data_IF_275392589078
#
_entry.id   IF_275392589078
#
_cell.length_a   1.000
_cell.length_b   1.000
_cell.length_c   1.000
_cell.angle_alpha   90.00
_cell.angle_beta   90.00
_cell.angle_gamma   90.00
#
_symmetry.space_group_name_H-M   'P 1'
#
loop_
_entity.id
_entity.type
_entity.pdbx_description
1 polymer ?
#
# COMPACT_ATOMS: atom_id res chain seq x y z
N UNK A 1 -12.21 3.13 -3.18
CA UNK A 1 -12.44 4.07 -1.85
C UNK A 1 -13.95 4.78 -2.02
N UNK A 2 -14.10 4.40 -0.33
CA UNK A 2 -16.04 4.92 -0.35
C UNK A 2 -16.26 5.52 0.67
N UNK A 3 -15.25 6.15 1.55
CA UNK A 3 -15.37 7.63 2.70
C UNK A 3 -14.51 8.73 2.53
N UNK A 4 -13.96 8.95 1.45
CA UNK A 4 -12.74 9.88 1.52
C UNK A 4 -13.87 11.23 1.91
N UNK A 5 -14.90 11.42 1.20
CA UNK A 5 -15.69 12.87 1.82
C UNK A 5 -16.26 12.62 3.20
N UNK A 6 -15.97 11.74 3.88
CA UNK A 6 -16.44 11.63 5.47
C UNK A 6 -14.81 12.63 5.96
N UNK A 7 -13.65 12.47 5.43
CA UNK A 7 -12.45 13.12 5.45
C UNK A 7 -12.43 14.80 5.83
N UNK A 8 -12.73 15.65 6.72
CA UNK A 8 -13.13 16.72 7.19
C UNK A 8 -11.81 17.42 8.01
N UNK A 9 -10.62 16.71 8.16
CA UNK A 9 -9.49 17.22 8.40
C UNK A 9 -8.18 16.99 7.31
N UNK A 10 -7.10 17.84 7.30
CA UNK A 10 -5.90 17.41 7.26
C UNK A 10 -5.04 16.14 7.23
N UNK A 11 -4.53 15.34 6.02
CA UNK A 11 -4.14 14.08 6.08
C UNK A 11 -2.58 13.89 5.91
N UNK A 12 -1.87 13.22 6.80
CA UNK A 12 -0.23 13.25 6.14
C UNK A 12 -0.54 12.01 5.78
N UNK A 13 0.23 11.45 4.73
CA UNK A 13 0.16 10.61 4.44
C UNK A 13 1.91 9.91 4.29
N UNK A 14 2.84 9.18 4.11
CA UNK A 14 3.99 8.54 4.52
C UNK A 14 4.23 7.07 4.28
N UNK A 15 4.91 7.05 3.06
CA UNK A 15 4.77 5.75 2.28
C UNK A 15 6.54 5.25 2.17
N UNK A 16 6.53 4.02 1.97
CA UNK A 16 7.58 3.68 1.70
C UNK A 16 7.19 2.84 0.27
N UNK A 17 8.45 3.55 -0.93
CA UNK A 17 7.82 2.63 -2.00
C UNK A 17 7.94 1.20 -2.56
N UNK A 18 9.00 0.70 -1.42
CA UNK A 18 9.16 -1.06 -1.95
C UNK A 18 8.59 -1.75 -0.35
N UNK A 19 7.46 -1.17 -0.32
CA UNK A 19 6.61 -1.80 0.51
C UNK A 19 5.53 -3.52 0.78
N UNK A 20 5.92 -3.78 0.90
CA UNK A 20 5.54 -5.52 0.74
C UNK A 20 4.18 -5.82 0.46
N UNK A 21 3.67 -4.80 2.03
CA UNK A 21 2.02 -5.30 2.27
C UNK A 21 0.98 -4.55 1.57
N UNK A 22 1.35 -3.15 1.54
CA UNK A 22 0.65 -2.08 0.85
C UNK A 22 1.31 -1.23 0.10
N UNK A 23 0.57 -1.70 -1.36
CA UNK A 23 1.41 -0.70 -2.73
C UNK A 23 0.97 0.50 -2.60
N UNK A 24 2.44 1.45 -2.66
CA UNK A 24 2.02 3.19 -3.26
C UNK A 24 1.17 3.20 -3.69
N UNK A 25 0.32 2.31 -4.57
CA UNK A 25 -0.85 2.90 -5.88
C UNK A 25 -1.96 2.54 -4.39
N UNK A 26 -2.25 2.15 -3.61
CA UNK A 26 -3.14 2.53 -2.50
C UNK A 26 -3.26 3.81 -2.25
N UNK A 27 -1.90 4.26 -1.36
CA UNK A 27 -1.66 6.07 -1.45
C UNK A 27 -1.97 6.90 -2.52
N UNK A 28 -1.46 6.90 -3.50
CA UNK A 28 -2.42 7.55 -4.88
C UNK A 28 -3.53 7.80 -4.75
N UNK A 29 -4.61 6.38 -4.60
CA UNK A 29 -6.03 6.16 -4.58
C UNK A 29 -6.48 7.47 -3.69
N UNK A 30 -6.02 7.26 -2.39
CA UNK A 30 -6.42 8.29 -1.63
C UNK A 30 -5.92 9.77 -1.81
N UNK A 31 -4.96 10.07 -2.23
CA UNK A 31 -4.35 11.48 -2.06
C UNK A 31 -4.92 11.77 -3.60
N UNK A 32 -5.18 10.88 -4.81
CA UNK A 32 -5.72 11.50 -5.57
C UNK A 32 -7.57 11.52 -5.64
N UNK A 33 -8.36 11.36 -4.72
CA UNK A 33 -9.76 11.28 -4.23
C UNK A 33 -9.42 12.62 -3.19
N UNK A 34 -8.93 13.04 -2.92
CA UNK A 34 -8.89 13.55 -1.53
C UNK A 34 -8.30 15.15 -2.02
N UNK A 35 -7.88 15.61 -3.35
CA UNK A 35 -7.83 16.35 -4.16
C UNK A 35 -8.58 16.59 -4.92
N UNK A 36 -9.06 15.83 -5.91
CA UNK A 36 -10.87 16.08 -6.53
C UNK A 36 -11.52 17.20 -5.71
N UNK A 37 -11.81 16.40 -4.32
CA UNK A 37 -12.53 17.45 -3.12
C UNK A 37 -12.00 18.23 -2.23
N UNK A 38 -10.86 18.84 -2.71
CA UNK A 38 -10.22 19.74 -2.06
C UNK A 38 -9.97 19.76 -0.93
N UNK A 39 -9.40 18.39 -0.40
CA UNK A 39 -9.79 18.25 1.17
C UNK A 39 -7.57 18.26 1.15
N UNK A 40 -7.01 19.51 2.35
CA UNK A 40 -5.89 19.19 2.37
C UNK A 40 -5.28 17.73 2.60
N UNK A 41 -4.10 17.40 1.79
CA UNK A 41 -3.91 15.78 1.96
C UNK A 41 -2.00 16.39 1.84
N UNK A 42 -1.30 16.17 2.45
CA UNK A 42 0.51 16.04 2.65
C UNK A 42 0.93 14.50 2.34
N UNK A 43 1.47 14.79 0.93
CA UNK A 43 2.12 13.06 0.87
C UNK A 43 3.13 12.89 0.50
N UNK A 44 4.13 12.09 1.02
CA UNK A 44 5.93 11.89 1.46
C UNK A 44 5.54 10.30 0.84
N UNK A 45 6.66 10.28 0.15
CA UNK A 45 7.03 9.03 -0.56
C UNK A 45 8.73 9.12 0.03
N UNK A 46 9.32 7.57 0.59
CA UNK A 46 10.14 7.35 0.63
C UNK A 46 11.02 5.96 -0.30
N UNK A 47 11.41 6.39 -1.50
CA UNK A 47 12.10 5.71 -2.58
C UNK A 47 13.13 4.35 -1.77
N UNK A 48 13.76 4.48 -0.98
CA UNK A 48 14.78 3.48 -0.27
C UNK A 48 13.86 2.44 1.06
N UNK A 49 12.62 2.61 1.48
CA UNK A 49 11.96 2.49 2.37
C UNK A 49 10.71 1.16 2.12
N UNK A 50 10.65 0.25 2.79
CA UNK A 50 9.57 -0.64 2.40
C UNK A 50 8.10 -0.21 3.66
N UNK A 51 8.14 -1.14 4.08
CA UNK A 51 6.47 -0.96 5.40
C UNK A 51 7.03 -0.01 6.51
N UNK A 52 7.97 -0.16 6.55
CA UNK A 52 8.22 1.17 7.99
C UNK A 52 9.58 1.60 7.61
N UNK A 53 10.19 2.82 8.47
CA UNK A 53 11.34 3.26 8.10
C UNK A 53 12.68 3.00 8.60
N UNK A 54 13.32 1.88 7.89
CA UNK A 54 13.93 1.13 8.87
C UNK A 54 15.24 2.28 9.19
N UNK A 55 16.40 3.24 8.09
CA UNK A 55 16.58 3.80 7.88
C UNK A 55 16.69 5.10 8.95
N UNK A 56 17.95 5.61 10.01
CA UNK A 56 17.92 6.77 10.95
C UNK A 56 17.43 7.82 9.89
N UNK A 57 18.21 8.67 8.37
CA UNK A 57 17.92 9.40 8.10
C UNK A 57 16.31 9.83 8.14
N UNK A 58 15.57 8.36 7.63
CA UNK A 58 14.60 8.46 6.64
C UNK A 58 13.32 8.12 8.43
N UNK A 59 13.35 7.53 9.55
CA UNK A 59 13.37 8.00 10.46
C UNK A 59 12.91 9.66 11.12
N UNK A 60 14.13 10.10 11.06
CA UNK A 60 14.75 10.98 11.35
C UNK A 60 13.58 12.22 10.62
N UNK A 61 13.85 12.12 9.52
CA UNK A 61 12.45 13.06 8.71
C UNK A 61 11.50 12.61 8.63
N UNK A 62 10.65 11.91 8.86
CA UNK A 62 9.65 11.54 8.77
C UNK A 62 8.66 12.08 10.55
N UNK A 63 9.56 11.95 11.22
CA UNK A 63 9.77 12.48 12.62
C UNK A 63 9.67 13.73 12.77
N UNK A 64 10.24 14.59 11.73
CA UNK A 64 10.53 15.82 11.50
C UNK A 64 9.31 16.73 10.75
N UNK A 65 9.03 15.65 9.62
CA UNK A 65 7.87 16.35 8.75
C UNK A 65 6.31 15.85 9.51
N UNK A 66 6.90 15.03 10.56
CA UNK A 66 5.09 15.03 11.16
C UNK A 66 4.99 15.96 12.44
N UNK A 67 6.31 16.43 12.85
CA UNK A 67 6.15 17.58 14.06
C UNK A 67 5.56 18.39 13.09
N UNK A 68 6.10 18.94 12.13
CA UNK A 68 5.66 20.05 11.71
C UNK A 68 4.16 20.11 10.68
N UNK A 69 3.97 19.16 10.64
CA UNK A 69 2.60 18.88 10.10
C UNK A 69 1.93 18.88 11.55
N UNK A 70 2.04 18.52 12.69
CA UNK A 70 1.22 18.25 13.57
C UNK A 70 1.28 19.81 14.23
N UNK A 71 2.07 20.50 14.41
CA UNK A 71 2.54 21.95 14.65
C UNK A 71 1.70 23.22 13.98
N UNK A 72 1.89 22.57 13.02
CA UNK A 72 0.57 23.28 12.15
C UNK A 72 -0.75 23.30 12.11
N UNK A 73 -1.35 22.19 12.68
CA UNK A 73 -2.81 21.77 12.69
C UNK A 73 -3.28 21.58 13.50
N UNK A 74 -2.34 21.67 14.82
CA UNK A 74 -2.89 21.42 16.19
C UNK A 74 -1.96 22.51 17.05
N UNK A 75 -1.26 23.44 16.50
CA UNK A 75 -0.31 24.12 17.25
C UNK A 75 0.62 23.31 18.30
N UNK A 76 1.21 24.11 18.57
CA UNK A 76 2.42 23.81 19.75
C UNK A 76 4.08 24.14 19.49
N UNK A 77 4.90 23.43 20.45
CA UNK A 77 6.29 23.54 20.19
C UNK A 77 6.67 23.20 18.78
N UNK A 78 7.11 23.08 17.32
CA UNK A 78 7.91 22.37 16.73
C UNK A 78 9.26 22.56 16.75
N UNK A 79 9.84 21.54 17.01
CA UNK A 79 11.64 21.75 16.85
C UNK A 79 11.69 21.95 15.18
N UNK A 80 13.06 22.97 15.05
CA UNK A 80 13.11 23.17 13.72
C UNK A 80 13.91 22.22 12.86
N UNK A 81 13.79 21.74 11.55
CA UNK A 81 14.46 20.68 11.04
C UNK A 81 15.96 21.01 10.98
N UNK A 82 16.65 20.48 11.24
CA UNK A 82 18.03 20.13 11.90
C UNK A 82 18.49 19.97 10.69
N UNK A 83 17.75 19.87 9.37
CA UNK A 83 18.75 19.31 8.20
C UNK A 83 18.24 17.49 8.12
N UNK A 84 17.30 17.28 8.54
CA UNK A 84 16.99 16.08 8.69
C UNK A 84 16.41 15.43 7.48
N UNK A 85 15.37 16.39 7.09
CA UNK A 85 14.63 16.12 5.92
C UNK A 85 15.50 16.19 4.67
N UNK A 86 16.28 17.10 4.59
CA UNK A 86 17.52 17.41 3.73
C UNK A 86 18.64 15.90 3.36
N UNK A 87 18.76 15.19 4.63
CA UNK A 87 19.25 14.29 4.51
C UNK A 87 18.78 12.98 4.22
N UNK A 88 17.68 12.60 3.99
CA UNK A 88 16.92 11.66 4.05
C UNK A 88 16.47 11.94 2.53
N UNK A 89 15.84 10.04 1.83
CA UNK A 89 15.31 10.33 0.80
C UNK A 89 13.86 10.71 0.74
N UNK A 90 13.36 11.29 1.27
CA UNK A 90 11.98 12.01 0.92
C UNK A 90 11.71 12.54 -0.04
N UNK A 91 10.84 11.84 -0.58
CA UNK A 91 10.65 12.54 -1.75
C UNK A 91 8.48 13.51 -1.32
N UNK A 92 8.56 14.12 -1.79
CA UNK A 92 7.11 15.20 -1.63
C UNK A 92 6.38 15.06 -2.84
N UNK A 93 5.07 14.32 -2.25
CA UNK A 93 4.64 14.06 -4.12
C UNK A 93 3.45 14.55 -4.10
N UNK A 94 2.71 15.42 -2.55
CA UNK A 94 1.89 15.92 -3.00
C UNK A 94 1.80 17.36 -1.69
N UNK A 95 2.43 18.76 -2.23
CA UNK A 95 2.26 19.63 -1.34
C UNK A 95 0.81 20.36 -1.41
N UNK A 96 0.01 19.56 -0.28
CA UNK A 96 -1.40 20.31 0.13
C UNK A 96 -0.98 21.66 1.07
N UNK A 97 -1.35 21.70 2.20
CA UNK A 97 -0.65 23.25 2.56
C UNK A 97 -0.21 23.58 3.61
N UNK A 98 1.36 22.13 3.67
CA UNK A 98 2.46 22.44 4.41
C UNK A 98 3.14 22.49 3.46
N UNK A 99 3.75 23.38 3.95
CA UNK A 99 5.17 24.16 3.49
C UNK A 99 6.36 23.28 4.27
N UNK A 100 7.56 22.10 3.57
CA UNK A 100 8.59 21.95 4.54
C UNK A 100 9.90 21.94 3.69
N UNK A 101 10.85 22.49 4.62
CA UNK A 101 12.12 23.22 3.87
C UNK A 101 13.28 21.91 3.81
N UNK A 102 13.80 21.97 2.60
CA UNK A 102 14.62 20.87 2.54
C UNK A 102 14.19 19.39 1.81
N UNK A 103 12.94 19.60 1.93
CA UNK A 103 12.42 18.31 0.83
C UNK A 103 12.51 18.09 -0.39
N UNK A 104 12.73 16.72 -1.13
CA UNK A 104 12.72 16.84 -2.47
C UNK A 104 11.83 16.74 -2.90
N UNK A 105 10.94 17.86 -4.04
CA UNK A 105 10.06 17.92 -4.64
C UNK A 105 9.79 16.67 -5.91
N UNK A 106 8.92 15.79 -5.37
CA UNK A 106 9.00 14.55 -6.38
C UNK A 106 8.55 15.03 -7.82
N UNK A 107 9.28 15.03 -9.05
CA UNK A 107 8.73 14.84 -10.34
C UNK A 107 8.54 13.78 -10.98
N UNK A 108 7.17 13.89 -10.94
CA UNK A 108 6.44 12.65 -11.48
C UNK A 108 7.03 12.29 -13.22
N UNK A 109 7.47 10.75 -13.69
CA UNK A 109 8.04 10.43 -14.79
C UNK A 109 7.16 11.34 -15.82
N UNK A 110 7.33 11.38 -16.97
CA UNK A 110 6.87 12.16 -18.34
C UNK A 110 5.76 11.25 -18.52
N UNK A 111 5.43 10.26 -18.69
CA UNK A 111 4.44 9.95 -18.58
C UNK A 111 3.76 9.23 -17.10
N UNK A 112 2.61 9.66 -16.43
CA UNK A 112 2.41 8.95 -14.64
C UNK A 112 2.70 7.72 -15.20
N UNK A 113 3.12 6.90 -14.57
CA UNK A 113 3.00 5.32 -14.52
C UNK A 113 1.46 4.88 -14.35
N UNK A 114 1.09 4.37 -15.76
CA UNK A 114 -0.56 4.21 -15.73
C UNK A 114 -0.83 4.27 -13.96
N UNK A 115 -1.82 4.66 -13.38
CA UNK A 115 -2.57 4.67 -12.16
C UNK A 115 -2.43 2.96 -12.23
N UNK A 116 -1.76 2.34 -11.97
CA UNK A 116 -2.09 0.73 -11.75
C UNK A 116 -3.67 0.82 -11.13
N UNK A 117 -4.39 0.93 -12.26
CA UNK A 117 -6.26 0.21 -12.22
C UNK A 117 -5.48 -0.83 -11.16
N UNK A 118 -5.77 -1.20 -10.21
CA UNK A 118 -5.97 -2.44 -9.39
C UNK A 118 -7.11 -2.99 -10.43
N UNK A 119 -6.31 -4.10 -11.28
CA UNK A 119 -7.28 -4.40 -12.34
C UNK A 119 -8.09 -5.35 -11.28
N UNK A 120 -9.37 -4.60 -12.23
CA UNK A 120 -10.91 -4.82 -11.50
C UNK A 120 -10.60 -6.37 -11.24
N UNK A 121 -11.05 -6.97 -9.97
CA UNK A 121 -10.71 -8.13 -9.45
C UNK A 121 -11.37 -8.71 -10.70
N UNK A 122 -10.09 -9.82 -11.17
CA UNK A 122 -10.39 -10.39 -12.31
C UNK A 122 -11.27 -11.50 -12.01
N UNK A 123 -12.52 -11.45 -12.28
CA UNK A 123 -13.01 -12.68 -11.81
C UNK A 123 -12.34 -14.60 -11.67
N UNK A 124 -12.93 -15.37 -10.89
CA UNK A 124 -11.90 -16.14 -10.20
C UNK A 124 -11.80 -16.97 -12.00
N UNK A 125 -12.79 -16.72 -12.90
CA UNK A 125 -12.84 -17.44 -14.71
C UNK A 125 -11.27 -16.56 -15.27
N UNK A 126 -11.31 -15.28 -14.92
CA UNK A 126 -10.13 -14.29 -15.84
C UNK A 126 -9.01 -14.43 -15.32
N UNK A 127 -8.87 -14.73 -14.36
CA UNK A 127 -7.53 -15.16 -13.40
C UNK A 127 -7.22 -16.38 -14.01
N UNK A 128 -8.23 -17.41 -13.69
CA UNK A 128 -7.94 -18.73 -14.63
C UNK A 128 -7.54 -18.80 -15.69
N UNK A 129 -7.93 -18.46 -16.59
CA UNK A 129 -7.86 -17.95 -18.07
C UNK A 129 -5.87 -17.52 -18.21
N UNK A 130 -5.46 -16.66 -17.27
CA UNK A 130 -4.79 -16.31 -17.33
C UNK A 130 -3.32 -17.33 -16.99
N UNK A 131 -3.20 -18.70 -16.55
CA UNK A 131 -2.88 -19.32 -15.94
C UNK A 131 -2.50 -20.34 -17.51
N UNK A 132 -0.89 -21.23 -16.96
CA UNK A 132 -0.80 -22.33 -18.07
C UNK A 132 -1.73 -23.69 -17.48
N UNK A 133 -1.34 -24.79 -18.38
CA UNK A 133 -2.25 -25.93 -17.71
C UNK A 133 -1.90 -26.15 -16.65
N UNK A 134 -0.56 -26.09 -16.42
CA UNK A 134 0.10 -27.06 -14.60
C UNK A 134 -0.56 -25.63 -13.62
N UNK A 135 -0.39 -24.49 -13.53
CA UNK A 135 -0.99 -23.77 -12.60
C UNK A 135 -2.33 -23.97 -12.70
N UNK A 136 -3.12 -24.20 -13.71
CA UNK A 136 -4.41 -24.49 -13.71
C UNK A 136 -4.72 -25.72 -12.74
N UNK A 137 -4.21 -26.75 -13.15
CA UNK A 137 -4.00 -28.33 -12.26
C UNK A 137 -4.09 -28.30 -11.16
N UNK A 138 -2.72 -27.13 -10.91
CA UNK A 138 -2.46 -26.58 -9.48
C UNK A 138 -3.64 -25.96 -8.67
N UNK A 139 -4.28 -24.54 -9.19
CA UNK A 139 -5.68 -24.36 -8.63
C UNK A 139 -6.86 -25.05 -8.16
N UNK A 140 -6.76 -26.08 -9.16
CA UNK A 140 -8.25 -26.52 -9.38
C UNK A 140 -8.30 -27.90 -8.17
N UNK A 141 -7.25 -28.53 -8.29
CA UNK A 141 -6.57 -29.33 -6.91
C UNK A 141 -6.83 -29.13 -5.72
N UNK A 142 -6.46 -27.67 -5.64
CA UNK A 142 -6.63 -27.37 -3.84
C UNK A 142 -8.07 -26.62 -4.02
N UNK A 143 -8.75 -25.95 -4.54
CA UNK A 143 -10.32 -26.00 -4.54
C UNK A 143 -10.94 -27.19 -4.47
N UNK A 144 -10.66 -28.38 -5.06
CA UNK A 144 -11.35 -29.59 -4.72
C UNK A 144 -11.13 -30.31 -3.26
N UNK A 145 -10.13 -30.01 -2.48
CA UNK A 145 -9.65 -29.82 -1.18
C UNK A 145 -9.65 -28.64 -0.23
N UNK A 146 -9.92 -27.64 -0.44
CA UNK A 146 -9.91 -26.91 0.28
C UNK A 146 -11.60 -27.26 0.95
N UNK A 147 -12.43 -27.73 0.68
CA UNK A 147 -13.76 -27.80 1.13
C UNK A 147 -13.91 -28.91 2.38
N UNK A 148 -12.31 -29.68 2.26
CA UNK A 148 -12.34 -30.38 3.39
C UNK A 148 -11.43 -30.00 4.61
N UNK A 149 -11.14 -28.82 4.50
CA UNK A 149 -9.66 -28.42 5.23
C UNK A 149 -10.41 -27.59 6.34
N UNK A 150 -10.65 -28.23 7.69
CA UNK A 150 -11.02 -27.26 8.62
C UNK A 150 -10.72 -25.57 8.76
N UNK A 151 -11.60 -25.04 9.55
CA UNK A 151 -11.83 -23.59 8.96
C UNK A 151 -10.78 -23.11 10.44
N UNK A 152 -10.62 -23.36 11.42
CA UNK A 152 -8.96 -23.23 11.84
C UNK A 152 -7.92 -23.00 10.86
N UNK A 153 -7.56 -24.29 10.70
CA UNK A 153 -6.51 -24.59 9.90
C UNK A 153 -6.15 -23.74 8.36
N UNK A 154 -7.58 -23.81 7.49
CA UNK A 154 -7.76 -22.44 7.03
C UNK A 154 -7.23 -21.04 6.97
N UNK A 155 -7.41 -20.43 8.27
CA UNK A 155 -7.55 -19.36 9.05
C UNK A 155 -5.65 -19.37 9.72
N UNK A 156 -5.05 -20.24 9.52
CA UNK A 156 -3.59 -20.48 9.49
C UNK A 156 -2.83 -20.38 8.25
N UNK A 157 -3.57 -21.30 7.38
CA UNK A 157 -2.93 -21.38 6.17
C UNK A 157 -2.72 -20.07 5.48
N UNK A 158 -4.15 -19.09 5.44
CA UNK A 158 -3.88 -17.96 5.05
C UNK A 158 -3.26 -17.08 5.49
N UNK A 159 -2.67 -16.91 6.92
CA UNK A 159 -1.66 -16.19 7.49
C UNK A 159 -0.06 -16.34 7.11
N UNK A 160 0.45 -17.65 6.97
CA UNK A 160 1.67 -17.79 6.50
C UNK A 160 1.48 -17.65 5.43
N UNK A 161 0.58 -17.88 3.53
CA UNK A 161 0.33 -17.60 2.74
C UNK A 161 0.99 -16.19 2.21
N UNK A 162 0.14 -15.65 3.16
CA UNK A 162 0.18 -14.03 3.22
C UNK A 162 1.64 -13.57 3.35
N UNK A 163 2.21 -13.90 4.39
CA UNK A 163 3.47 -13.84 4.88
C UNK A 163 4.91 -14.48 4.05
N UNK A 164 4.50 -15.32 3.25
CA UNK A 164 5.09 -15.92 1.73
C UNK A 164 4.67 -15.03 0.45
N UNK A 165 3.84 -14.15 0.15
CA UNK A 165 3.85 -13.32 -1.06
C UNK A 165 5.03 -12.66 -1.45
N UNK A 166 5.50 -12.03 -0.57
CA UNK A 166 6.65 -11.40 -1.00
C UNK A 166 7.73 -12.04 -2.08
N UNK A 167 8.14 -13.41 -1.32
CA UNK A 167 8.62 -14.34 -2.03
C UNK A 167 8.30 -15.47 -3.32
N UNK A 168 6.92 -15.34 -3.37
CA UNK A 168 6.52 -16.17 -4.40
C UNK A 168 7.50 -14.94 -5.70
N UNK A 169 7.33 -16.24 -7.09
CA UNK A 169 7.87 -15.51 -8.36
C UNK A 169 6.96 -14.88 -8.91
N UNK A 170 6.82 -13.37 -9.56
CA UNK A 170 6.10 -12.83 -9.93
C UNK A 170 5.03 -13.49 -11.28
N UNK A 171 5.40 -15.29 -11.82
CA UNK A 171 5.13 -15.93 -13.01
C UNK A 171 3.90 -16.65 -11.79
N UNK A 172 4.11 -16.93 -10.78
CA UNK A 172 3.39 -17.66 -9.87
C UNK A 172 2.55 -16.56 -9.10
N UNK A 173 2.10 -15.34 -8.85
CA UNK A 173 1.67 -14.61 -8.34
C UNK A 173 0.21 -14.54 -8.50
N UNK A 174 -0.36 -15.31 -9.87
CA UNK A 174 -1.71 -15.15 -10.03
C UNK A 174 -2.64 -16.43 -9.72
N UNK A 175 -1.82 -17.90 -9.33
CA UNK A 175 -1.83 -18.81 -8.84
C UNK A 175 -2.20 -18.52 -7.42
N UNK A 176 -1.21 -18.15 -6.74
CA UNK A 176 -0.90 -17.43 -5.25
C UNK A 176 -2.06 -17.01 -5.04
N UNK A 177 -2.60 -15.83 -5.92
CA UNK A 177 -4.05 -14.70 -5.41
C UNK A 177 -5.03 -15.40 -5.29
N UNK A 178 -5.05 -16.76 -6.43
CA UNK A 178 -6.88 -17.36 -6.09
C UNK A 178 -6.87 -17.96 -5.27
N UNK A 179 -5.43 -18.97 -4.67
CA UNK A 179 -5.69 -19.69 -3.84
C UNK A 179 -5.55 -18.97 -2.79
N UNK A 180 -5.57 -17.66 -2.10
CA UNK A 180 -5.49 -16.72 -1.08
C UNK A 180 -7.64 -16.25 -1.08
N UNK A 181 -7.75 -16.22 -2.50
CA UNK A 181 -9.04 -15.50 -2.77
C UNK A 181 -10.18 -16.91 -2.24
N UNK A 182 -9.75 -17.92 -2.56
CA UNK A 182 -10.46 -19.13 -1.82
C UNK A 182 -10.74 -19.45 -1.11
N UNK A 183 -9.92 -19.23 -0.29
CA UNK A 183 -9.44 -19.26 1.52
C UNK A 183 -10.12 -18.34 1.95
N UNK A 184 -10.28 -17.28 1.76
CA UNK A 184 -11.30 -16.52 2.24
C UNK A 184 -12.73 -16.42 2.02
N UNK A 185 -13.12 -16.65 0.95
CA UNK A 185 -14.48 -17.29 0.31
C UNK A 185 -15.09 -18.09 1.27
N UNK A 186 -13.54 -19.03 1.39
CA UNK A 186 -14.12 -20.57 2.85
C UNK A 186 -14.11 -19.68 4.08
N UNK A 187 -14.01 -18.77 4.53
CA UNK A 187 -13.98 -18.30 5.81
C UNK A 187 -15.05 -17.37 5.93
N UNK A 188 -15.30 -16.76 5.06
CA UNK A 188 -16.34 -16.12 4.59
C UNK A 188 -17.92 -16.53 4.60
N UNK A 189 -18.02 -18.03 3.88
CA UNK A 189 -19.20 -18.73 4.01
C UNK A 189 -19.16 -19.86 5.10
N UNK A 190 -18.26 -19.71 6.06
CA UNK A 190 -18.05 -20.78 7.21
C UNK A 190 -18.85 -20.28 8.73
N UNK A 191 -19.32 -19.32 8.92
CA UNK A 191 -19.79 -18.42 9.75
C UNK A 191 -21.74 -18.67 9.80
#
# INVERSE_FOLDING_TARGET
LTHVGNIKRPLLIAQGANDPRVKVSESDQIVAAMNEKSIPVTYVVFPDEGHGFARTENSMAFNSITEQFLGKHLGGRVQPDGGDVAKSTAQLRDLGNLSIDGVAAWTPPAEPAPVAEQPAPKTPEQAMDSLTPAQKAEVEQFLKNVDNIPVDQLAMMKSILEAQRSQVPESDLPVFDLILEAINEKLSSGE
#
